data_IF_616083619964
#
_entry.id   IF_616083619964
#
_cell.length_a   1.000
_cell.length_b   1.000
_cell.length_c   1.000
_cell.angle_alpha   90.00
_cell.angle_beta   90.00
_cell.angle_gamma   90.00
#
_symmetry.space_group_name_H-M   'P 1'
#
loop_
_entity.id
_entity.type
_entity.pdbx_description
1 polymer ?
#
# COMPACT_ATOMS: atom_id res chain seq x y z
N UNK A 1 -28.68 29.41 -10.96
CA UNK A 1 -27.10 29.21 -11.37
C UNK A 1 -26.77 28.43 -10.63
N UNK A 2 -26.64 26.40 -11.01
CA UNK A 2 -26.54 25.99 -10.27
C UNK A 2 -24.65 25.54 -11.09
N UNK A 3 -23.62 26.03 -10.27
CA UNK A 3 -22.07 26.13 -11.03
C UNK A 3 -21.93 24.48 -10.60
N UNK A 4 -21.93 23.85 -11.34
CA UNK A 4 -21.71 22.40 -11.02
C UNK A 4 -20.15 22.43 -11.78
N UNK A 5 -19.32 22.99 -10.90
CA UNK A 5 -17.75 22.57 -11.44
C UNK A 5 -17.42 21.24 -11.68
N UNK A 6 -17.85 20.59 -12.70
CA UNK A 6 -17.47 19.02 -12.95
C UNK A 6 -15.53 19.14 -12.72
N UNK A 7 -14.75 18.65 -11.93
CA UNK A 7 -13.58 18.17 -11.68
C UNK A 7 -13.23 17.49 -13.16
N UNK A 8 -12.49 18.24 -14.24
CA UNK A 8 -12.03 17.52 -15.15
C UNK A 8 -10.71 17.44 -14.50
N UNK A 9 -10.27 16.50 -13.57
CA UNK A 9 -9.19 15.42 -13.25
C UNK A 9 -8.98 14.75 -14.88
N UNK A 10 -8.23 14.98 -16.02
CA UNK A 10 -7.70 14.35 -17.27
C UNK A 10 -7.77 12.97 -16.61
N UNK A 11 -8.34 12.18 -17.75
CA UNK A 11 -8.34 10.66 -17.68
C UNK A 11 -6.32 10.34 -17.74
N UNK A 12 -5.77 11.09 -18.50
CA UNK A 12 -4.45 11.06 -18.25
C UNK A 12 -4.25 10.49 -16.95
N UNK A 13 -4.39 11.87 -16.44
CA UNK A 13 -4.12 12.16 -14.74
C UNK A 13 -4.35 11.41 -13.42
N UNK A 14 -5.81 10.82 -14.16
CA UNK A 14 -6.52 9.53 -13.06
C UNK A 14 -5.72 8.34 -13.00
N UNK A 15 -5.20 8.12 -14.40
CA UNK A 15 -4.64 7.02 -14.93
C UNK A 15 -3.01 6.85 -14.24
N UNK A 16 -2.38 7.97 -14.24
CA UNK A 16 -0.98 8.33 -13.40
C UNK A 16 -1.09 8.47 -11.96
N UNK A 17 -1.91 8.88 -10.85
CA UNK A 17 -2.31 8.39 -10.18
C UNK A 17 -2.64 7.53 -9.39
N UNK A 18 -3.20 6.72 -10.17
CA UNK A 18 -3.59 5.16 -10.02
C UNK A 18 -2.56 4.09 -10.13
N UNK A 19 -1.51 4.46 -10.69
CA UNK A 19 -0.34 3.69 -11.40
C UNK A 19 0.89 4.24 -9.92
N UNK A 20 0.94 4.97 -9.77
CA UNK A 20 1.59 5.76 -8.97
C UNK A 20 1.27 4.97 -7.46
N UNK A 21 -0.16 5.17 -7.37
CA UNK A 21 -0.56 5.06 -5.79
C UNK A 21 -0.71 3.25 -5.73
N UNK A 22 -0.36 2.38 -6.86
CA UNK A 22 -0.32 1.08 -6.80
C UNK A 22 0.71 0.88 -6.51
N UNK A 23 1.89 1.52 -7.15
CA UNK A 23 3.27 0.98 -6.71
C UNK A 23 3.82 1.68 -5.78
N UNK A 24 3.46 2.59 -5.15
CA UNK A 24 4.24 3.10 -3.92
C UNK A 24 3.27 2.35 -2.82
N UNK A 25 2.28 1.67 -2.84
CA UNK A 25 1.19 0.44 -2.16
C UNK A 25 1.86 -0.83 -2.41
N UNK A 26 2.55 -1.23 -3.21
CA UNK A 26 3.62 -2.63 -3.67
C UNK A 26 4.66 -2.41 -2.67
N UNK A 27 5.12 -1.31 -2.71
CA UNK A 27 6.39 -0.99 -2.65
C UNK A 27 7.15 -0.62 -0.69
N UNK A 28 5.63 -0.50 -0.58
CA UNK A 28 5.21 -0.41 1.08
C UNK A 28 5.69 -2.17 1.81
N UNK A 29 4.22 -2.46 0.95
CA UNK A 29 4.18 -4.20 1.35
C UNK A 29 5.65 -5.19 1.39
N UNK A 30 5.97 -4.72 0.27
CA UNK A 30 7.72 -5.25 -0.04
C UNK A 30 8.55 -5.34 0.81
N UNK A 31 8.66 -4.04 1.63
CA UNK A 31 10.02 -3.20 2.80
C UNK A 31 9.45 -3.98 3.74
N UNK A 32 8.09 -3.73 4.31
CA UNK A 32 7.81 -4.45 5.32
C UNK A 32 7.95 -6.02 5.15
N UNK A 33 7.68 -6.91 4.33
CA UNK A 33 7.86 -8.07 4.09
C UNK A 33 9.29 -8.32 4.43
N UNK A 34 10.11 -7.99 3.35
CA UNK A 34 11.37 -8.13 3.71
C UNK A 34 12.24 -8.04 4.75
N UNK A 35 12.12 -6.58 5.26
CA UNK A 35 12.28 -6.42 7.06
C UNK A 35 11.54 -7.57 7.51
N UNK A 36 10.56 -8.57 7.27
CA UNK A 36 10.15 -9.62 8.64
C UNK A 36 10.58 -10.59 8.25
N UNK A 37 11.46 -11.37 7.05
CA UNK A 37 12.09 -12.01 6.52
C UNK A 37 13.69 -12.33 7.26
N UNK A 38 14.46 -11.07 6.85
CA UNK A 38 15.39 -10.46 7.41
C UNK A 38 15.42 -10.38 9.19
N UNK A 39 14.38 -10.09 9.93
CA UNK A 39 14.05 -10.28 11.35
C UNK A 39 14.21 -12.12 11.40
N UNK A 40 13.39 -12.60 10.84
CA UNK A 40 12.98 -13.78 11.05
C UNK A 40 14.33 -15.11 11.00
N UNK A 41 15.43 -14.42 10.32
CA UNK A 41 16.55 -15.03 10.00
C UNK A 41 17.47 -14.64 10.66
N UNK A 42 18.23 -13.03 11.29
CA UNK A 42 18.97 -12.91 11.96
C UNK A 42 18.75 -13.56 13.31
N UNK A 43 17.41 -13.99 13.31
CA UNK A 43 17.45 -14.15 14.87
C UNK A 43 18.08 -13.54 16.41
N UNK A 44 16.97 -12.44 16.77
CA UNK A 44 17.43 -11.21 17.06
C UNK A 44 17.92 -11.77 18.89
N UNK A 45 18.90 -11.93 19.11
CA UNK A 45 19.95 -11.73 20.12
C UNK A 45 20.42 -10.86 21.03
N UNK A 46 20.01 -10.53 22.36
CA UNK A 46 20.09 -9.08 23.27
C UNK A 46 21.37 -10.26 24.36
N UNK A 47 22.69 -10.03 24.77
CA UNK A 47 23.09 -10.24 26.04
C UNK A 47 23.03 -11.56 25.88
N UNK A 48 22.93 -12.69 24.41
CA UNK A 48 22.80 -13.73 24.61
C UNK A 48 21.59 -14.61 24.83
N UNK A 49 20.31 -13.94 25.21
CA UNK A 49 19.00 -14.16 24.89
C UNK A 49 18.76 -14.01 23.83
N UNK A 50 17.32 -14.58 23.36
CA UNK A 50 16.94 -14.78 22.00
C UNK A 50 15.28 -13.82 22.78
N UNK A 51 15.68 -12.36 22.36
CA UNK A 51 14.41 -11.99 22.64
C UNK A 51 13.49 -11.55 21.23
N UNK A 52 13.52 -12.44 20.42
CA UNK A 52 12.73 -12.45 19.46
C UNK A 52 11.09 -12.59 19.37
N UNK A 53 10.97 -12.72 20.03
CA UNK A 53 9.17 -13.21 20.84
C UNK A 53 8.59 -11.61 20.80
N UNK A 54 9.08 -10.93 21.41
CA UNK A 54 7.93 -9.99 22.43
C UNK A 54 8.32 -8.41 21.58
N UNK A 55 9.75 -8.19 21.18
CA UNK A 55 9.80 -7.28 20.10
C UNK A 55 9.00 -7.62 18.58
N UNK A 56 9.17 -8.98 18.46
CA UNK A 56 8.53 -8.90 17.05
C UNK A 56 6.82 -8.94 17.41
N UNK A 57 6.31 -9.02 18.01
CA UNK A 57 4.88 -8.92 18.70
C UNK A 57 4.31 -7.37 18.49
N UNK A 58 5.19 -6.88 19.15
CA UNK A 58 5.02 -5.18 19.01
C UNK A 58 5.01 -4.49 17.63
N UNK A 59 6.50 -4.93 17.02
CA UNK A 59 6.53 -4.68 15.49
C UNK A 59 5.44 -4.81 14.74
N UNK A 60 4.79 -6.16 14.94
CA UNK A 60 3.49 -7.00 14.04
C UNK A 60 2.40 -5.97 14.03
N UNK A 61 2.20 -5.72 15.61
CA UNK A 61 0.98 -4.44 15.99
C UNK A 61 0.77 -3.38 14.65
N UNK A 62 2.02 -2.66 15.21
CA UNK A 62 2.23 -1.43 14.40
C UNK A 62 2.23 -1.47 13.10
N UNK A 63 2.93 -2.47 12.49
CA UNK A 63 3.16 -2.57 10.93
C UNK A 63 1.60 -3.10 10.66
N UNK A 64 1.00 -3.85 10.82
CA UNK A 64 -0.10 -4.32 10.27
C UNK A 64 -1.02 -3.26 10.03
N UNK A 65 -1.35 -1.80 10.97
CA UNK A 65 -1.50 -0.79 10.43
C UNK A 65 -1.35 -0.09 9.21
N UNK A 66 0.38 -0.42 9.25
CA UNK A 66 0.92 0.29 7.40
C UNK A 66 0.41 -0.24 6.79
N UNK A 67 0.28 -1.50 6.72
CA UNK A 67 0.01 -2.75 5.81
C UNK A 67 -1.20 -2.69 5.45
N UNK A 68 -2.36 -2.60 6.22
CA UNK A 68 -3.53 -2.21 6.25
C UNK A 68 -4.17 -0.99 5.18
N UNK A 69 -2.98 0.48 5.49
CA UNK A 69 -3.12 1.50 4.54
C UNK A 69 -2.58 1.39 3.56
N UNK A 70 -1.35 0.37 2.95
CA UNK A 70 -1.00 0.34 2.10
C UNK A 70 -2.14 -0.50 1.04
N UNK A 71 -2.79 -1.19 1.40
CA UNK A 71 -3.44 -2.53 0.93
C UNK A 71 -4.93 -1.71 0.25
N UNK A 72 -5.62 -0.68 1.20
CA UNK A 72 -6.53 -0.13 1.13
C UNK A 72 -6.12 0.98 -0.13
N UNK A 73 -4.82 1.75 -0.24
CA UNK A 73 -4.20 2.48 -0.95
C UNK A 73 -4.00 1.71 -2.67
N UNK A 74 -3.83 0.48 -2.63
CA UNK A 74 -3.46 -0.75 -3.97
C UNK A 74 -5.15 -1.07 -4.11
N UNK A 75 -6.05 -0.97 -3.58
CA UNK A 75 -7.17 -1.11 -4.00
C UNK A 75 -7.88 -0.49 -4.51
N UNK A 76 -7.72 0.85 -3.82
CA UNK A 76 -8.24 2.45 -4.01
C UNK A 76 -7.83 2.33 -5.20
N UNK A 77 -6.56 2.85 -5.88
CA UNK A 77 -6.12 2.78 -7.11
C UNK A 77 -6.22 1.84 -8.28
N UNK A 78 -6.63 0.52 -7.48
CA UNK A 78 -6.75 -0.82 -9.06
C UNK A 78 -8.41 -0.28 -9.05
N UNK A 79 -8.96 0.33 -7.93
CA UNK A 79 -10.32 0.35 -8.71
C UNK A 79 -10.52 1.47 -9.42
N UNK A 80 -9.99 2.49 -9.19
CA UNK A 80 -9.68 4.10 -10.28
C UNK A 80 -9.37 3.53 -11.51
N UNK A 81 -8.37 2.28 -11.99
CA UNK A 81 -7.65 2.07 -12.44
C UNK A 81 -9.03 0.97 -13.67
N UNK A 82 -9.88 0.54 -12.53
CA UNK A 82 -10.67 -0.81 -13.52
C UNK A 82 -11.90 0.83 -13.91
N UNK A 83 -12.25 1.21 -13.34
CA UNK A 83 -13.19 2.03 -13.32
C UNK A 83 -12.96 3.18 -14.85
N UNK A 84 -11.52 3.53 -14.73
CA UNK A 84 -11.07 4.14 -15.97
C UNK A 84 -11.01 3.95 -17.28
N UNK A 85 -10.15 1.99 -17.36
CA UNK A 85 -10.71 1.23 -18.35
C UNK A 85 -11.79 0.91 -18.72
N UNK A 86 -12.90 0.91 -18.00
CA UNK A 86 -14.61 0.16 -18.28
C UNK A 86 -15.02 1.28 -18.72
N UNK A 87 -14.82 2.82 -18.52
CA UNK A 87 -15.10 3.98 -19.47
C UNK A 87 -15.03 4.27 -20.55
N UNK A 88 -13.57 3.74 -20.94
CA UNK A 88 -13.36 3.24 -22.42
C UNK A 88 -14.04 2.18 -23.31
N UNK A 89 -14.48 1.34 -22.60
CA UNK A 89 -15.51 0.52 -23.59
C UNK A 89 -16.61 0.64 -23.77
N UNK A 90 -17.00 2.23 -23.51
CA UNK A 90 -18.70 2.70 -23.84
C UNK A 90 -18.67 3.72 -24.65
N UNK A 91 -17.04 3.72 -25.09
CA UNK A 91 -17.15 5.26 -26.10
C UNK A 91 -16.62 4.28 -27.35
#
# INVERSE_FOLDING_TARGET
MKTSRKYRVGRKSLLSLSIIGAAVGIMIIAIITFNYISFADSGFYYNGVKIGGSTLSHQIDDDIYIIAVAVVLVCSSLFLLIKSLRNKRHQ
#
